data_IF_107496582508
#
_entry.id   IF_107496582508
#
_cell.length_a   1.000
_cell.length_b   1.000
_cell.length_c   1.000
_cell.angle_alpha   90.00
_cell.angle_beta   90.00
_cell.angle_gamma   90.00
#
_symmetry.space_group_name_H-M   'P 1'
#
loop_
_entity.id
_entity.type
_entity.pdbx_description
1 polymer ?
#
# COMPACT_ATOMS: atom_id res chain seq x y z
N UNK A 1 -15.91 -11.26 26.02
CA UNK A 1 -16.50 -10.30 25.20
C UNK A 1 -17.62 -8.88 25.91
N UNK A 2 -16.93 -7.91 26.16
CA UNK A 2 -18.01 -7.20 27.25
C UNK A 2 -19.01 -6.31 25.89
N UNK A 3 -20.40 -6.67 25.62
CA UNK A 3 -21.24 -5.93 25.19
C UNK A 3 -21.56 -4.86 25.93
N UNK A 4 -21.05 -3.71 24.33
CA UNK A 4 -21.25 -2.44 25.23
C UNK A 4 -23.00 -2.49 24.96
N UNK A 5 -23.22 -1.56 25.85
CA UNK A 5 -24.36 -1.02 25.96
C UNK A 5 -25.06 -0.60 24.77
N UNK A 6 -26.04 -1.14 23.96
CA UNK A 6 -26.83 -0.06 22.41
C UNK A 6 -27.56 1.42 23.04
N UNK A 7 -27.05 2.26 22.51
CA UNK A 7 -27.18 3.39 22.64
C UNK A 7 -28.88 3.65 22.73
N UNK A 8 -29.17 4.43 23.70
CA UNK A 8 -31.14 4.98 23.69
C UNK A 8 -31.37 5.23 22.17
N UNK A 9 -32.47 4.75 21.38
CA UNK A 9 -32.81 5.58 20.17
C UNK A 9 -32.97 7.33 20.06
N UNK A 10 -33.37 7.73 21.20
CA UNK A 10 -33.21 8.94 21.02
C UNK A 10 -31.83 10.11 21.20
N UNK A 11 -30.80 9.05 21.55
CA UNK A 11 -29.09 9.48 21.26
C UNK A 11 -28.82 9.32 19.98
N UNK A 12 -29.53 8.38 19.19
CA UNK A 12 -28.97 7.71 17.90
C UNK A 12 -29.90 9.05 16.97
N UNK A 13 -30.88 9.31 17.44
CA UNK A 13 -32.20 10.22 16.00
C UNK A 13 -31.04 11.59 16.80
N UNK A 14 -30.62 11.89 17.65
CA UNK A 14 -29.85 13.10 18.80
C UNK A 14 -28.34 13.55 17.61
N UNK A 15 -27.72 12.28 17.89
CA UNK A 15 -26.31 12.09 17.08
C UNK A 15 -26.17 12.12 15.41
N UNK A 16 -27.46 11.47 14.64
CA UNK A 16 -27.61 11.41 13.49
C UNK A 16 -28.08 12.94 12.93
N UNK A 17 -29.05 13.54 13.67
CA UNK A 17 -29.68 15.30 13.35
C UNK A 17 -29.13 16.24 13.22
N UNK A 18 -27.78 16.47 14.59
CA UNK A 18 -26.81 17.04 14.43
C UNK A 18 -25.92 17.01 12.96
N UNK A 19 -25.68 15.89 12.41
CA UNK A 19 -24.86 15.69 11.13
C UNK A 19 -25.89 15.55 9.67
N UNK A 20 -27.14 16.34 9.97
CA UNK A 20 -27.83 16.50 8.68
C UNK A 20 -28.13 15.13 8.19
N UNK A 21 -28.28 13.62 9.16
CA UNK A 21 -28.31 12.52 8.51
C UNK A 21 -29.76 11.98 8.53
N UNK A 22 -30.30 12.61 8.94
CA UNK A 22 -31.85 12.71 8.76
C UNK A 22 -32.93 13.57 7.83
N UNK A 23 -31.48 14.46 7.09
CA UNK A 23 -32.65 15.02 6.36
C UNK A 23 -33.18 15.19 4.89
N UNK A 24 -32.85 13.88 4.24
CA UNK A 24 -33.77 12.87 3.85
C UNK A 24 -34.60 12.41 3.87
N UNK A 25 -35.82 12.37 3.23
CA UNK A 25 -37.11 12.06 2.75
C UNK A 25 -37.32 10.76 4.46
N UNK A 26 -36.32 9.47 4.08
CA UNK A 26 -36.60 8.76 4.69
C UNK A 26 -36.05 8.91 6.27
N UNK A 27 -35.01 9.78 6.35
CA UNK A 27 -34.41 10.18 7.71
C UNK A 27 -35.78 11.03 8.62
N UNK A 28 -36.10 12.11 7.84
CA UNK A 28 -37.44 12.59 8.29
C UNK A 28 -38.81 11.64 8.46
N UNK A 29 -38.85 10.84 8.10
CA UNK A 29 -39.56 9.98 8.18
C UNK A 29 -39.76 9.17 9.65
N UNK A 30 -38.69 8.65 9.60
CA UNK A 30 -37.60 7.71 10.83
C UNK A 30 -37.89 8.65 12.08
N UNK A 31 -37.75 9.82 12.09
CA UNK A 31 -37.27 11.31 12.92
C UNK A 31 -39.13 11.53 13.98
N UNK A 32 -39.73 11.34 12.35
CA UNK A 32 -41.52 12.14 12.98
C UNK A 32 -41.89 10.22 13.85
N UNK A 33 -41.88 9.48 13.07
CA UNK A 33 -41.94 8.23 13.56
C UNK A 33 -41.49 7.87 15.30
N UNK A 34 -40.01 8.07 14.87
CA UNK A 34 -40.26 7.78 16.58
C UNK A 34 -40.18 9.08 17.92
N UNK A 35 -40.34 10.06 17.08
CA UNK A 35 -40.94 11.02 18.35
C UNK A 35 -42.63 11.07 18.27
N UNK A 36 -43.17 10.40 17.78
CA UNK A 36 -44.84 10.45 17.80
C UNK A 36 -45.18 8.88 18.72
N UNK A 37 -43.81 8.34 18.71
CA UNK A 37 -44.09 7.23 19.00
C UNK A 37 -44.78 5.69 18.29
N UNK A 38 -44.74 5.88 17.02
CA UNK A 38 -44.94 5.06 16.08
C UNK A 38 -43.94 4.47 15.45
N UNK A 39 -42.73 4.46 15.38
CA UNK A 39 -41.71 4.18 15.30
C UNK A 39 -42.16 2.05 15.22
N UNK A 40 -41.83 1.55 14.32
CA UNK A 40 -41.77 0.18 13.86
C UNK A 40 -40.13 -0.36 13.95
N UNK A 41 -40.67 -1.70 13.84
CA UNK A 41 -39.05 -2.80 14.05
C UNK A 41 -37.65 -2.04 12.41
N UNK A 42 -38.68 -1.81 11.11
CA UNK A 42 -38.04 -1.46 10.46
C UNK A 42 -36.91 0.40 10.56
N UNK A 43 -38.21 1.27 11.31
CA UNK A 43 -37.38 2.06 11.43
C UNK A 43 -36.18 2.23 12.84
N UNK A 44 -36.81 1.11 13.36
CA UNK A 44 -35.37 0.68 14.42
C UNK A 44 -34.39 0.17 13.78
N UNK A 45 -34.30 -0.52 12.71
CA UNK A 45 -33.32 -1.44 11.98
C UNK A 45 -32.61 0.01 11.27
N UNK A 46 -33.39 1.07 10.36
CA UNK A 46 -32.91 1.55 9.71
C UNK A 46 -32.20 2.95 10.50
N UNK A 47 -32.52 3.06 11.65
CA UNK A 47 -31.91 3.94 12.40
C UNK A 47 -30.97 3.85 13.02
N UNK A 48 -30.75 2.69 13.84
CA UNK A 48 -29.31 1.94 13.86
C UNK A 48 -28.55 0.93 12.84
N UNK A 49 -28.93 1.40 11.84
CA UNK A 49 -28.00 1.30 10.79
C UNK A 49 -27.28 2.57 9.94
N UNK A 50 -27.97 3.80 10.38
CA UNK A 50 -27.61 4.75 9.75
C UNK A 50 -26.51 5.65 10.81
N UNK A 51 -26.90 5.04 12.05
CA UNK A 51 -26.33 5.34 13.64
C UNK A 51 -24.55 4.82 13.51
N UNK A 52 -24.73 3.38 13.38
CA UNK A 52 -23.78 2.61 12.73
C UNK A 52 -23.05 3.41 11.23
N UNK A 53 -23.33 3.73 10.75
CA UNK A 53 -22.34 4.55 9.54
C UNK A 53 -22.19 5.59 9.97
N UNK A 54 -22.70 6.43 10.78
CA UNK A 54 -22.22 7.82 11.41
C UNK A 54 -20.82 7.53 12.44
N UNK A 55 -21.12 6.56 12.84
CA UNK A 55 -19.53 6.02 14.20
C UNK A 55 -18.34 5.42 13.07
N UNK A 56 -18.84 4.84 11.60
CA UNK A 56 -17.73 4.70 11.35
C UNK A 56 -17.09 5.99 10.53
N UNK A 57 -17.65 6.55 9.78
CA UNK A 57 -17.76 7.89 9.60
C UNK A 57 -16.19 8.75 9.97
N UNK A 58 -16.98 8.91 11.38
CA UNK A 58 -16.60 9.53 12.27
C UNK A 58 -14.56 8.61 13.28
N UNK A 59 -14.90 7.59 13.43
CA UNK A 59 -14.11 7.00 13.68
C UNK A 59 -12.41 7.11 12.37
N UNK A 60 -13.12 7.35 10.68
CA UNK A 60 -12.29 6.82 9.49
C UNK A 60 -11.88 8.37 9.15
N UNK A 61 -12.82 9.57 9.94
CA UNK A 61 -12.63 10.99 9.10
C UNK A 61 -13.22 11.48 8.11
N UNK A 62 -13.18 12.82 7.58
CA UNK A 62 -14.31 13.26 6.81
C UNK A 62 -13.76 12.61 5.17
N UNK A 63 -12.55 12.19 5.09
CA UNK A 63 -11.49 11.67 4.01
C UNK A 63 -11.14 10.28 4.16
N UNK A 64 -11.87 9.70 4.00
CA UNK A 64 -11.68 7.77 3.96
C UNK A 64 -10.97 7.53 2.79
N UNK A 65 -9.70 7.69 3.01
CA UNK A 65 -8.50 7.92 2.08
C UNK A 65 -8.62 6.53 1.05
N UNK A 66 -9.33 5.72 1.58
CA UNK A 66 -9.90 4.39 0.87
C UNK A 66 -10.97 4.36 0.16
N UNK A 67 -11.43 4.11 -0.73
CA UNK A 67 -12.39 3.54 -1.71
C UNK A 67 -13.38 2.50 -0.79
N UNK A 68 -14.17 2.39 -0.46
CA UNK A 68 -15.23 1.79 0.59
C UNK A 68 -15.20 0.32 -0.67
N UNK A 69 -15.01 -1.12 -0.18
CA UNK A 69 -14.74 -1.99 -0.96
C UNK A 69 -16.53 -2.27 -1.36
N UNK A 70 -16.73 -2.39 -2.36
CA UNK A 70 -17.73 -3.59 -2.36
C UNK A 70 -17.02 -5.03 -2.45
N UNK A 71 -18.29 -5.52 -1.37
CA UNK A 71 -18.01 -7.32 -1.61
C UNK A 71 -18.84 -7.63 -2.63
N UNK A 72 -17.48 -8.56 -3.49
CA UNK A 72 -17.98 -9.19 -4.48
C UNK A 72 -18.18 -10.77 -4.17
N UNK A 73 -18.86 -11.67 -4.83
CA UNK A 73 -18.84 -13.03 -4.36
C UNK A 73 -17.66 -13.81 -5.34
N UNK A 74 -16.84 -12.82 -6.32
CA UNK A 74 -16.00 -13.54 -7.21
C UNK A 74 -14.37 -12.79 -6.33
N UNK A 75 -13.60 -13.49 -6.33
CA UNK A 75 -12.05 -12.89 -5.81
C UNK A 75 -11.09 -13.39 -4.90
N UNK A 76 -10.44 -13.07 -3.83
CA UNK A 76 -9.48 -13.77 -2.83
C UNK A 76 -10.38 -14.19 -1.74
N UNK A 77 -10.34 -15.42 -1.22
CA UNK A 77 -11.09 -15.24 -0.14
C UNK A 77 -10.15 -15.43 1.43
N UNK A 78 -10.36 -14.68 1.89
CA UNK A 78 -10.02 -13.79 2.88
C UNK A 78 -10.13 -14.19 4.40
N UNK A 79 -11.21 -15.60 4.52
CA UNK A 79 -11.25 -15.94 5.44
C UNK A 79 -13.47 -16.33 5.80
N UNK A 80 -13.03 -16.28 6.99
CA UNK A 80 -14.95 -16.17 7.27
C UNK A 80 -15.22 -15.24 8.45
N UNK A 81 -16.35 -14.32 8.20
CA UNK A 81 -17.29 -13.67 9.20
C UNK A 81 -17.07 -14.43 10.48
N UNK A 82 -17.35 -14.08 12.05
CA UNK A 82 -18.03 -14.49 12.99
C UNK A 82 -19.30 -15.57 12.67
N UNK A 83 -20.32 -14.92 11.83
CA UNK A 83 -21.23 -15.68 11.12
C UNK A 83 -21.47 -17.14 10.69
N UNK A 84 -20.46 -17.18 9.78
CA UNK A 84 -19.99 -17.56 8.92
C UNK A 84 -19.73 -17.89 7.63
N UNK A 85 -20.14 -16.25 7.27
CA UNK A 85 -20.24 -16.18 5.95
C UNK A 85 -18.65 -15.76 4.85
N UNK A 86 -18.75 -15.96 3.91
CA UNK A 86 -17.26 -16.04 3.35
C UNK A 86 -16.96 -14.77 3.29
N UNK A 87 -15.82 -14.38 3.47
CA UNK A 87 -14.96 -13.04 3.05
C UNK A 87 -14.45 -13.03 1.57
N UNK A 88 -14.55 -12.39 0.56
CA UNK A 88 -13.94 -12.30 -0.60
C UNK A 88 -13.34 -10.79 -0.56
N UNK A 89 -12.46 -10.83 -1.41
CA UNK A 89 -11.47 -9.55 -1.76
C UNK A 89 -11.52 -9.36 -3.11
N UNK A 90 -11.98 -8.59 -3.41
CA UNK A 90 -12.33 -8.34 -4.72
C UNK A 90 -10.80 -7.62 -5.38
N UNK A 91 -10.32 -8.45 -6.50
CA UNK A 91 -9.36 -8.56 -7.14
C UNK A 91 -9.27 -6.86 -7.85
N UNK A 92 -9.83 -6.01 -8.60
CA UNK A 92 -9.99 -5.32 -8.65
C UNK A 92 -9.46 -3.89 -7.89
N UNK A 93 -9.74 -4.21 -6.75
CA UNK A 93 -9.42 -3.65 -4.94
C UNK A 93 -7.94 -3.86 -4.68
N UNK A 94 -7.48 -4.58 -4.75
CA UNK A 94 -5.84 -5.23 -4.81
C UNK A 94 -5.08 -4.15 -5.13
N UNK A 95 -5.75 -3.17 -6.39
CA UNK A 95 -4.82 -2.21 -7.08
C UNK A 95 -5.04 -0.78 -6.23
N UNK A 96 -5.78 -1.33 -4.54
CA UNK A 96 -5.96 -0.12 -3.52
C UNK A 96 -5.08 0.25 -2.31
N UNK A 97 -3.71 -0.86 -2.68
CA UNK A 97 -3.27 -1.65 -1.45
C UNK A 97 -3.48 -2.05 -0.65
N UNK A 98 -3.04 -2.86 0.49
CA UNK A 98 -3.28 -3.52 1.46
C UNK A 98 -2.49 -3.50 2.66
N UNK A 99 -2.90 -3.49 3.63
CA UNK A 99 -2.06 -3.19 4.83
C UNK A 99 -2.37 -4.43 5.94
N UNK A 100 -1.97 -5.63 6.74
CA UNK A 100 -1.94 -6.35 7.77
C UNK A 100 -0.96 -5.82 8.84
N UNK A 101 -1.51 -5.34 9.95
CA UNK A 101 -1.34 -5.03 11.40
C UNK A 101 -1.25 -6.00 12.20
N UNK A 102 -0.55 -6.42 12.99
CA UNK A 102 -0.52 -7.23 14.25
C UNK A 102 0.84 -7.59 14.96
N UNK A 103 0.59 -8.04 16.31
CA UNK A 103 1.96 -8.60 16.96
C UNK A 103 2.64 -10.15 16.56
N UNK A 104 3.84 -10.37 17.00
CA UNK A 104 4.37 -11.56 16.85
C UNK A 104 3.30 -12.87 17.21
N UNK A 105 3.35 -13.57 15.90
CA UNK A 105 2.31 -14.53 16.60
C UNK A 105 0.81 -14.33 16.39
N UNK A 106 0.66 -13.11 16.01
CA UNK A 106 -1.01 -13.12 15.40
C UNK A 106 -1.38 -13.91 13.71
N UNK A 107 -0.52 -14.64 13.93
CA UNK A 107 -0.58 -15.05 12.49
C UNK A 107 -0.74 -14.19 10.80
N UNK A 108 0.35 -13.31 10.79
CA UNK A 108 0.22 -12.37 9.84
C UNK A 108 0.77 -13.27 8.31
N UNK A 109 2.15 -14.05 8.91
CA UNK A 109 2.63 -14.79 7.57
C UNK A 109 1.54 -15.98 7.53
N UNK A 110 1.21 -16.56 7.88
CA UNK A 110 0.03 -17.17 7.74
C UNK A 110 -0.90 -16.85 6.92
N UNK A 111 -1.19 -15.63 7.45
CA UNK A 111 -2.60 -14.94 6.21
C UNK A 111 -2.27 -14.97 5.35
N UNK A 112 -0.69 -14.31 4.71
CA UNK A 112 0.24 -13.33 3.67
C UNK A 112 -0.03 -14.77 2.59
N UNK A 113 0.72 -15.94 3.20
CA UNK A 113 0.63 -17.37 2.58
C UNK A 113 -0.04 -17.55 2.29
N UNK A 114 -1.56 -17.85 2.55
CA UNK A 114 -2.51 -18.09 2.14
C UNK A 114 -3.01 -17.32 1.22
N UNK A 115 -2.89 -15.46 1.57
CA UNK A 115 -3.05 -14.88 0.19
C UNK A 115 -2.41 -14.74 -1.28
N UNK A 116 -1.30 -15.51 -1.20
CA UNK A 116 -0.12 -15.43 -2.12
C UNK A 116 -0.59 -16.47 -2.71
N UNK A 117 -0.45 -17.70 -2.26
CA UNK A 117 -1.16 -19.45 -2.54
C UNK A 117 -2.16 -19.09 -3.85
N UNK A 118 -3.53 -18.28 -3.17
CA UNK A 118 -4.35 -17.85 -4.06
C UNK A 118 -4.22 -17.21 -5.28
N UNK A 119 -3.52 -15.93 -5.25
CA UNK A 119 -3.16 -15.31 -6.35
C UNK A 119 -2.12 -15.78 -7.29
N UNK A 120 -1.09 -17.13 -6.90
CA UNK A 120 -0.36 -18.11 -7.70
C UNK A 120 -1.03 -18.80 -8.33
N UNK A 121 -2.25 -19.47 -7.94
CA UNK A 121 -3.84 -20.42 -8.66
C UNK A 121 -4.33 -19.41 -9.28
N UNK A 122 -4.45 -18.02 -9.10
CA UNK A 122 -5.29 -17.36 -10.22
C UNK A 122 -4.38 -17.10 -11.30
N UNK A 123 -2.88 -17.38 -11.23
CA UNK A 123 -2.18 -17.19 -12.43
C UNK A 123 -1.59 -15.32 -12.03
N UNK A 124 -1.99 -14.51 -11.17
CA UNK A 124 -1.23 -13.15 -10.57
C UNK A 124 -0.10 -13.45 -10.88
N UNK A 125 0.92 -12.42 -11.26
CA UNK A 125 2.36 -12.34 -11.02
C UNK A 125 2.53 -11.47 -10.03
N UNK A 126 3.74 -12.06 -9.16
CA UNK A 126 3.70 -11.52 -7.33
C UNK A 126 5.50 -10.91 -7.59
N UNK A 127 5.71 -10.53 -7.30
CA UNK A 127 7.08 -9.16 -6.78
C UNK A 127 6.62 -9.25 -5.13
N UNK A 128 7.54 -10.45 -4.43
CA UNK A 128 7.65 -10.29 -3.18
C UNK A 128 9.29 -10.33 -2.13
N UNK A 129 8.89 -9.46 -1.45
CA UNK A 129 10.42 -9.15 -0.03
C UNK A 129 9.85 -10.19 0.85
N UNK A 130 10.73 -11.03 1.08
CA UNK A 130 11.04 -11.62 2.63
C UNK A 130 12.13 -11.40 3.25
N UNK A 131 12.29 -10.10 4.02
CA UNK A 131 13.60 -9.74 4.17
C UNK A 131 14.01 -10.43 5.18
N UNK A 132 13.30 -11.33 6.81
CA UNK A 132 13.35 -12.03 7.74
C UNK A 132 12.88 -13.38 8.06
N UNK A 133 12.01 -13.69 7.91
CA UNK A 133 11.66 -15.02 8.09
C UNK A 133 12.22 -16.04 7.08
N UNK A 134 12.30 -16.04 5.83
CA UNK A 134 12.23 -16.28 4.86
C UNK A 134 11.32 -17.75 4.56
N UNK A 135 10.15 -17.76 5.10
CA UNK A 135 8.97 -18.04 4.80
C UNK A 135 8.07 -18.12 3.63
N UNK A 136 8.79 -17.36 2.72
CA UNK A 136 7.77 -17.74 1.01
C UNK A 136 8.36 -18.48 0.49
N UNK A 137 9.38 -19.20 0.84
CA UNK A 137 10.49 -20.03 0.01
C UNK A 137 9.22 -21.77 -0.17
N UNK A 138 7.85 -21.54 1.09
CA UNK A 138 7.20 -22.86 1.40
C UNK A 138 6.28 -22.64 0.06
N UNK A 139 6.26 -21.56 -0.82
CA UNK A 139 5.41 -20.93 -1.79
C UNK A 139 5.48 -21.97 -3.61
N UNK A 140 7.14 -22.37 -2.80
CA UNK A 140 7.57 -23.27 -4.28
C UNK A 140 7.05 -24.38 -4.85
N UNK A 141 6.63 -24.58 -4.32
CA UNK A 141 6.00 -26.31 -4.51
C UNK A 141 4.72 -26.09 -4.76
N UNK A 142 4.31 -25.22 -4.22
CA UNK A 142 2.72 -24.65 -4.89
C UNK A 142 2.53 -23.90 -5.89
N UNK A 143 3.67 -23.03 -6.55
CA UNK A 143 3.85 -22.69 -7.77
C UNK A 143 4.01 -23.84 -8.80
N UNK A 144 4.73 -23.96 -8.34
CA UNK A 144 5.43 -25.10 -9.54
C UNK A 144 4.25 -26.27 -9.86
N UNK A 145 3.13 -26.93 -8.51
CA UNK A 145 2.14 -27.42 -9.26
C UNK A 145 1.02 -26.87 -10.05
N UNK A 146 0.96 -25.56 -10.15
CA UNK A 146 0.35 -24.47 -10.75
C UNK A 146 0.90 -24.42 -12.07
N UNK A 147 1.95 -25.32 -12.63
CA UNK A 147 3.17 -24.67 -13.77
C UNK A 147 3.01 -23.33 -13.71
N UNK A 148 3.93 -22.79 -12.24
CA UNK A 148 3.99 -21.31 -12.24
C UNK A 148 5.47 -21.27 -12.51
N UNK A 149 6.49 -20.39 -13.23
CA UNK A 149 7.18 -20.53 -13.05
C UNK A 149 7.62 -19.69 -11.71
N UNK A 150 8.21 -19.77 -10.54
CA UNK A 150 8.55 -18.95 -9.45
C UNK A 150 10.18 -18.86 -9.21
N UNK A 151 10.43 -17.71 -8.97
CA UNK A 151 12.39 -17.21 -8.74
C UNK A 151 12.27 -16.66 -7.52
N UNK A 152 13.47 -17.68 -6.89
CA UNK A 152 14.03 -16.87 -5.63
C UNK A 152 15.15 -16.32 -5.60
N UNK A 153 15.40 -15.03 -5.07
CA UNK A 153 16.52 -14.46 -5.74
C UNK A 153 17.03 -14.17 -4.13
N UNK A 154 18.01 -14.45 -3.71
CA UNK A 154 18.86 -13.51 -2.20
C UNK A 154 19.32 -12.48 -2.87
N UNK A 155 19.35 -11.83 -1.25
CA UNK A 155 20.56 -10.50 -1.39
C UNK A 155 21.15 -10.37 -2.04
N UNK A 156 22.06 -11.48 -2.25
CA UNK A 156 23.60 -11.73 -2.73
C UNK A 156 23.29 -11.81 -4.63
N UNK A 157 22.32 -12.40 -4.99
CA UNK A 157 22.12 -13.08 -6.16
C UNK A 157 20.92 -11.42 -6.61
N UNK A 158 20.42 -10.40 -6.32
CA UNK A 158 19.94 -9.35 -6.73
C UNK A 158 21.15 -8.32 -6.58
N UNK A 159 21.29 -8.09 -8.21
CA UNK A 159 22.49 -7.38 -8.56
C UNK A 159 21.58 -6.43 -9.38
N UNK A 160 21.02 -5.20 -8.77
CA UNK A 160 20.30 -4.11 -9.19
C UNK A 160 21.16 -2.97 -9.34
N UNK A 161 21.50 -2.54 -10.68
CA UNK A 161 22.34 -1.02 -11.12
C UNK A 161 20.76 -0.52 -11.16
N UNK A 162 20.58 0.45 -10.07
CA UNK A 162 19.50 1.75 -9.85
C UNK A 162 19.92 2.87 -10.60
N UNK A 163 21.16 3.04 -11.46
CA UNK A 163 21.32 3.73 -12.16
C UNK A 163 21.24 3.46 -13.74
N UNK A 164 20.65 2.47 -13.89
CA UNK A 164 20.31 2.00 -15.28
C UNK A 164 18.47 2.20 -15.38
N UNK A 165 18.33 3.11 -16.69
CA UNK A 165 17.07 3.35 -16.90
C UNK A 165 16.16 2.25 -17.52
N UNK A 166 16.46 0.91 -17.58
CA UNK A 166 16.08 -0.23 -17.99
C UNK A 166 14.62 0.37 -18.68
N UNK A 167 14.70 0.28 -20.25
CA UNK A 167 13.76 0.84 -21.06
C UNK A 167 12.71 2.53 -20.79
N UNK A 168 13.37 2.83 -19.76
CA UNK A 168 12.77 4.28 -19.80
C UNK A 168 13.43 5.13 -20.30
N UNK A 169 13.52 6.51 -20.59
CA UNK A 169 14.30 7.56 -21.14
C UNK A 169 15.38 7.67 -20.18
N UNK A 170 16.50 8.00 -20.39
CA UNK A 170 17.37 8.10 -19.51
C UNK A 170 16.98 9.22 -18.64
N UNK A 171 17.17 10.67 -19.22
CA UNK A 171 16.49 11.91 -18.43
C UNK A 171 15.47 11.59 -17.50
N UNK A 172 14.42 11.36 -17.83
CA UNK A 172 13.00 10.95 -16.83
C UNK A 172 13.60 9.74 -15.90
N UNK A 173 14.01 8.71 -16.10
CA UNK A 173 14.62 8.04 -15.04
C UNK A 173 15.49 8.99 -14.07
N UNK A 174 16.51 9.54 -14.67
CA UNK A 174 17.56 10.29 -13.85
C UNK A 174 16.36 11.63 -12.65
N UNK A 175 15.59 12.08 -12.99
CA UNK A 175 14.51 13.14 -12.67
C UNK A 175 14.01 12.27 -11.40
N UNK A 176 13.89 10.86 -11.35
CA UNK A 176 13.34 10.48 -10.19
C UNK A 176 14.49 9.62 -9.33
N UNK A 177 15.54 8.54 -9.81
CA UNK A 177 16.33 8.08 -9.39
C UNK A 177 17.18 8.82 -8.28
N UNK A 178 17.85 10.36 -8.30
CA UNK A 178 18.39 11.07 -8.30
C UNK A 178 17.70 11.95 -6.39
N UNK A 179 16.91 11.76 -7.06
CA UNK A 179 16.07 12.84 -5.40
C UNK A 179 15.80 11.48 -4.61
N UNK A 180 15.42 10.23 -4.97
CA UNK A 180 15.52 8.83 -4.15
C UNK A 180 16.44 8.81 -3.40
N UNK A 181 17.78 8.58 -4.02
CA UNK A 181 19.14 8.16 -3.58
C UNK A 181 19.50 9.35 -2.47
N UNK A 182 19.17 10.92 -3.08
CA UNK A 182 19.83 11.93 -1.92
C UNK A 182 18.78 11.42 -0.85
N UNK A 183 17.66 11.06 -0.70
CA UNK A 183 16.67 10.89 0.20
C UNK A 183 17.16 9.59 0.83
N UNK A 184 17.35 8.63 0.59
CA UNK A 184 17.74 7.28 1.12
C UNK A 184 18.81 7.80 2.20
N UNK A 185 19.91 8.27 1.05
CA UNK A 185 21.39 8.62 1.91
C UNK A 185 21.05 9.98 2.77
N UNK A 186 19.92 10.54 3.28
CA UNK A 186 19.90 11.43 3.72
C UNK A 186 20.79 12.86 3.32
N UNK A 187 21.12 13.19 2.17
CA UNK A 187 22.84 13.87 1.95
C UNK A 187 21.48 15.56 1.80
N UNK A 188 22.50 16.34 2.54
CA UNK A 188 22.14 17.73 2.64
C UNK A 188 21.95 18.45 0.80
N UNK A 189 21.26 19.26 0.98
CA UNK A 189 21.25 19.85 -0.30
C UNK A 189 22.41 19.78 -1.61
N UNK A 190 23.51 20.84 -1.13
CA UNK A 190 24.74 20.95 -1.60
C UNK A 190 25.63 19.15 -1.57
N UNK A 191 25.06 18.36 -1.44
CA UNK A 191 25.95 17.09 -1.96
C UNK A 191 24.60 16.52 -2.70
N UNK A 192 23.52 17.19 -2.44
CA UNK A 192 22.37 16.34 -3.55
C UNK A 192 22.73 16.70 -4.74
N UNK A 193 22.95 18.25 -5.12
CA UNK A 193 23.70 19.07 -6.54
C UNK A 193 24.71 18.42 -6.91
N UNK A 194 25.72 17.97 -6.14
CA UNK A 194 26.98 17.39 -6.31
C UNK A 194 26.78 16.02 -6.84
N UNK A 195 26.00 15.22 -5.89
CA UNK A 195 25.58 13.58 -6.78
C UNK A 195 24.45 13.83 -8.20
N UNK A 196 23.76 15.14 -8.23
CA UNK A 196 22.90 15.31 -9.87
C UNK A 196 24.22 15.80 -10.39
N UNK A 197 24.96 16.49 -10.45
CA UNK A 197 26.11 16.76 -11.35
C UNK A 197 26.89 15.83 -11.82
N UNK A 198 27.52 14.99 -10.87
CA UNK A 198 28.11 13.62 -11.40
C UNK A 198 27.09 12.29 -11.95
N UNK A 199 26.09 12.06 -11.54
CA UNK A 199 25.11 11.14 -12.50
C UNK A 199 24.83 11.67 -13.37
N UNK A 200 24.83 12.86 -13.90
CA UNK A 200 24.52 13.32 -15.27
C UNK A 200 25.55 13.25 -16.13
N UNK A 201 27.12 13.96 -15.31
CA UNK A 201 28.50 13.83 -16.72
C UNK A 201 28.88 12.24 -16.98
N UNK A 202 28.54 11.33 -15.54
CA UNK A 202 28.84 9.63 -15.91
C UNK A 202 27.71 9.32 -17.03
N UNK A 203 26.62 9.54 -16.85
CA UNK A 203 25.43 9.79 -18.15
C UNK A 203 26.00 9.79 -19.63
N UNK A 204 26.12 11.36 -19.57
CA UNK A 204 27.04 11.84 -20.51
C UNK A 204 28.17 11.12 -21.33
N UNK A 205 29.25 11.04 -20.43
CA UNK A 205 30.37 9.84 -21.07
C UNK A 205 30.19 8.59 -21.29
N UNK A 206 29.15 8.16 -20.73
CA UNK A 206 29.10 6.71 -21.07
C UNK A 206 27.78 6.63 -22.23
N UNK A 207 27.33 7.63 -23.12
CA UNK A 207 26.94 7.83 -24.13
C UNK A 207 25.29 7.45 -23.72
N UNK A 208 24.81 6.79 -22.71
CA UNK A 208 23.12 6.71 -22.53
C UNK A 208 22.22 7.77 -22.41
N UNK A 209 22.82 8.65 -22.24
CA UNK A 209 22.17 9.63 -22.33
C UNK A 209 21.46 10.08 -24.81
N UNK A 210 22.25 9.33 -25.25
CA UNK A 210 22.25 9.27 -26.61
C UNK A 210 21.79 7.63 -26.82
N UNK A 211 21.25 6.94 -25.78
CA UNK A 211 20.85 5.86 -26.15
C UNK A 211 21.58 4.26 -25.91
N UNK A 212 23.28 4.47 -25.88
CA UNK A 212 23.78 3.39 -25.57
C UNK A 212 23.62 3.21 -24.14
N UNK A 213 23.24 1.99 -24.11
CA UNK A 213 22.58 1.15 -22.48
C UNK A 213 23.65 -0.07 -22.07
N UNK A 214 24.33 -0.31 -22.84
CA UNK A 214 25.44 -1.28 -22.75
C UNK A 214 26.95 -0.82 -21.54
N UNK A 215 26.99 0.56 -21.25
CA UNK A 215 27.72 0.93 -20.28
C UNK A 215 27.05 1.96 -19.43
N UNK A 216 26.20 1.55 -19.03
CA UNK A 216 25.60 1.97 -17.67
C UNK A 216 26.32 2.29 -16.45
N UNK A 217 26.56 3.68 -15.81
CA UNK A 217 27.21 3.83 -14.62
C UNK A 217 26.92 3.43 -13.69
N UNK A 218 27.04 3.26 -12.61
CA UNK A 218 27.07 2.07 -11.19
C UNK A 218 27.10 3.45 -10.27
N UNK A 219 26.69 2.48 -8.81
CA UNK A 219 26.96 4.09 -7.79
C UNK A 219 28.92 3.62 -7.61
N UNK A 220 29.21 2.43 -7.71
CA UNK A 220 30.98 2.90 -7.77
C UNK A 220 31.76 3.58 -8.32
N UNK A 221 30.99 3.99 -9.98
CA UNK A 221 31.25 5.36 -10.37
C UNK A 221 31.25 6.55 -9.98
N UNK A 222 30.07 6.93 -9.50
CA UNK A 222 29.24 8.03 -8.68
C UNK A 222 30.62 8.11 -7.45
N UNK A 223 30.56 6.67 -6.70
CA UNK A 223 31.71 6.47 -5.63
C UNK A 223 32.97 7.15 -5.93
N UNK A 224 33.52 6.88 -7.45
CA UNK A 224 35.13 7.20 -7.43
C UNK A 224 35.45 9.10 -7.73
N UNK A 225 34.40 9.26 -9.13
CA UNK A 225 34.15 10.41 -9.24
C UNK A 225 34.17 11.39 -8.08
N UNK A 226 33.17 10.99 -7.32
CA UNK A 226 32.83 11.85 -6.01
C UNK A 226 34.07 12.54 -5.01
N UNK A 227 34.98 10.94 -5.14
CA UNK A 227 36.28 11.06 -4.59
C UNK A 227 37.40 11.98 -5.14
N UNK A 228 37.33 11.51 -6.74
CA UNK A 228 38.24 12.48 -7.06
C UNK A 228 37.91 14.02 -7.28
N UNK A 229 36.72 14.20 -7.28
CA UNK A 229 35.96 15.65 -7.58
C UNK A 229 36.45 16.86 -6.76
N UNK A 230 37.05 17.97 -7.30
CA UNK A 230 37.38 19.05 -6.13
C UNK A 230 36.88 20.41 -5.64
N UNK A 231 35.43 19.73 -5.59
CA UNK A 231 34.15 20.00 -5.02
C UNK A 231 34.40 20.72 -3.29
N UNK A 232 33.45 20.94 -3.18
CA UNK A 232 33.43 21.36 -1.70
C UNK A 232 33.47 20.19 -0.85
N UNK A 233 34.74 20.15 -0.16
CA UNK A 233 35.18 19.03 0.97
C UNK A 233 33.63 18.61 1.76
N UNK A 234 33.15 19.42 2.18
CA UNK A 234 31.86 18.76 3.14
C UNK A 234 30.49 18.16 2.38
N UNK A 235 30.75 18.75 1.15
CA UNK A 235 29.85 17.76 0.17
C UNK A 235 29.96 16.82 -0.12
N UNK A 236 31.53 16.61 -0.74
CA UNK A 236 31.95 15.48 -1.01
C UNK A 236 31.85 14.13 0.23
N UNK A 237 32.26 14.76 1.61
CA UNK A 237 32.34 13.75 2.87
C UNK A 237 30.81 13.29 3.04
N UNK A 238 29.90 14.14 2.78
CA UNK A 238 28.72 13.66 2.97
C UNK A 238 27.83 12.64 1.52
N UNK A 239 28.98 12.37 0.61
CA UNK A 239 28.13 11.86 -0.52
C UNK A 239 29.20 10.35 -0.66
N UNK A 240 30.65 10.21 0.09
CA UNK A 240 30.87 9.03 0.52
C UNK A 240 30.68 8.45 1.70
#
# INVERSE_FOLDING_TARGET
MTQHPQPEPIEMILALDHRGMLDDDVGQSIRVAFLSGYAQGFDHEELLRRYKKLGRSEQLGDVCPFRNPRLSDHGICLGRSPSGRWLHHDLTMSATHMACVGSTGSGKTSAILWLLTQMIMQGIGLFSFDLHKHDLRCLLPIAKRCGRALSVLTHRDLRWNILEPDGVDPRQHLQTVIPLLARILRLPDRASMLLRQIVYELYAQAGVLDGRLDRCPTLFHVYEHARSSSANAAARDALL
#
